data_IF_537621494541
#
_entry.id   IF_537621494541
#
_cell.length_a   1.000
_cell.length_b   1.000
_cell.length_c   1.000
_cell.angle_alpha   90.00
_cell.angle_beta   90.00
_cell.angle_gamma   90.00
#
_symmetry.space_group_name_H-M   'P 1'
#
loop_
_entity.id
_entity.type
_entity.pdbx_description
1 polymer ?
#
# COMPACT_ATOMS: atom_id res chain seq x y z
N UNK A 1 3.58 9.93 5.47
CA UNK A 1 3.79 9.25 4.08
C UNK A 1 3.21 8.11 3.32
N UNK A 2 2.33 8.10 2.75
CA UNK A 2 1.62 6.94 2.12
C UNK A 2 1.87 6.73 0.76
N UNK A 3 2.53 5.53 0.37
CA UNK A 3 2.91 5.47 -1.15
C UNK A 3 1.10 4.21 -1.73
N UNK A 4 1.02 5.21 -2.80
CA UNK A 4 -0.05 4.46 -3.52
C UNK A 4 0.85 3.68 -4.51
N UNK A 5 1.03 2.66 -4.51
CA UNK A 5 0.80 1.54 -5.59
C UNK A 5 -0.07 0.94 -6.52
N UNK A 6 0.54 0.97 -7.74
CA UNK A 6 -0.46 -0.22 -8.79
C UNK A 6 -0.69 -1.66 -8.41
N UNK A 7 -1.55 -2.11 -7.44
CA UNK A 7 -1.53 -3.13 -6.97
C UNK A 7 -2.73 -3.78 -8.20
N UNK A 8 -2.24 -4.10 -8.95
CA UNK A 8 -2.89 -5.29 -10.06
C UNK A 8 -2.75 -6.67 -9.67
N UNK A 9 -4.06 -7.40 -8.99
CA UNK A 9 -3.32 -8.44 -8.22
C UNK A 9 -3.14 -9.75 -9.45
N UNK A 10 -3.77 -8.90 -11.11
CA UNK A 10 -2.96 -10.05 -11.69
C UNK A 10 -1.06 -10.16 -12.40
N UNK A 11 -0.56 -8.71 -12.07
CA UNK A 11 0.90 -8.66 -11.84
C UNK A 11 1.18 -9.50 -10.71
N UNK A 12 0.76 -9.32 -10.07
CA UNK A 12 0.95 -9.94 -8.53
C UNK A 12 1.30 -11.65 -8.84
N UNK A 13 -0.17 -12.13 -9.39
CA UNK A 13 -0.26 -13.42 -9.51
C UNK A 13 1.16 -13.75 -10.63
N UNK A 14 1.57 -13.31 -11.92
CA UNK A 14 2.43 -13.53 -12.73
C UNK A 14 3.67 -13.39 -12.43
N UNK A 15 4.14 -12.85 -11.29
CA UNK A 15 5.19 -12.35 -10.54
C UNK A 15 5.04 -13.62 -9.94
N UNK A 16 4.36 -14.14 -9.13
CA UNK A 16 4.94 -15.39 -8.03
C UNK A 16 5.01 -16.48 -9.11
N UNK A 17 4.13 -16.71 -10.18
CA UNK A 17 4.44 -18.11 -10.76
C UNK A 17 6.02 -17.79 -11.71
N UNK A 18 6.26 -16.51 -12.10
CA UNK A 18 7.88 -16.02 -11.86
C UNK A 18 8.61 -16.15 -11.16
N UNK A 19 8.39 -16.38 -10.25
CA UNK A 19 9.71 -16.90 -8.54
C UNK A 19 9.36 -17.96 -8.96
N UNK A 20 8.39 -19.29 -8.99
CA UNK A 20 7.91 -20.50 -8.67
C UNK A 20 8.90 -21.32 -10.22
N UNK A 21 8.81 -20.76 -11.20
CA UNK A 21 9.28 -20.84 -12.30
C UNK A 21 10.87 -20.60 -12.45
N UNK A 22 11.55 -19.69 -11.42
CA UNK A 22 12.87 -19.72 -11.31
C UNK A 22 13.07 -18.62 -12.13
N UNK A 23 12.62 -17.72 -12.65
CA UNK A 23 12.73 -16.82 -13.59
C UNK A 23 12.87 -15.46 -12.73
N UNK A 24 12.53 -15.42 -11.18
CA UNK A 24 12.80 -14.49 -10.42
C UNK A 24 13.59 -15.28 -8.88
N UNK A 25 14.93 -15.19 -8.83
CA UNK A 25 15.61 -15.60 -7.44
C UNK A 25 15.01 -15.11 -6.01
N UNK A 26 14.48 -14.32 -6.12
CA UNK A 26 13.77 -13.79 -4.87
C UNK A 26 12.48 -12.62 -4.91
N UNK A 27 11.37 -12.75 -4.62
CA UNK A 27 10.69 -11.77 -3.83
C UNK A 27 11.17 -10.20 -4.17
N UNK A 28 12.13 -9.84 -3.62
CA UNK A 28 12.50 -8.68 -3.96
C UNK A 28 13.17 -8.14 -5.58
N UNK A 29 13.51 -9.24 -6.27
CA UNK A 29 13.71 -8.98 -7.66
C UNK A 29 12.45 -9.11 -8.53
N UNK A 30 11.63 -9.51 -8.05
CA UNK A 30 10.21 -9.99 -8.72
C UNK A 30 9.53 -8.29 -8.79
N UNK A 31 9.61 -7.62 -7.41
CA UNK A 31 9.12 -6.25 -6.83
C UNK A 31 9.81 -5.01 -7.04
N UNK A 32 11.66 -5.75 -7.84
CA UNK A 32 12.55 -4.47 -7.96
C UNK A 32 12.41 -3.64 -8.67
N UNK A 33 11.48 -3.55 -9.56
CA UNK A 33 10.69 -2.49 -10.54
C UNK A 33 9.45 -1.85 -10.41
N UNK A 34 8.84 -2.54 -9.15
CA UNK A 34 7.62 -1.50 -9.00
C UNK A 34 7.73 0.04 -7.85
N UNK A 35 7.21 1.04 -8.65
CA UNK A 35 7.81 2.25 -8.18
C UNK A 35 6.02 2.48 -8.31
N UNK A 36 6.10 3.44 -6.63
CA UNK A 36 4.86 3.78 -6.56
C UNK A 36 4.35 4.92 -7.49
N UNK A 37 3.51 4.73 -7.65
CA UNK A 37 2.49 5.87 -8.81
C UNK A 37 2.39 6.71 -8.11
N UNK A 38 1.75 6.91 -6.59
CA UNK A 38 1.77 8.63 -6.05
C UNK A 38 2.78 8.31 -4.67
N UNK A 39 3.33 9.40 -4.22
CA UNK A 39 3.90 9.71 -2.91
C UNK A 39 2.84 10.74 -2.03
N UNK A 40 1.62 10.38 -1.20
CA UNK A 40 1.45 11.33 -0.47
C UNK A 40 1.72 11.39 0.98
N UNK A 41 2.06 12.94 1.18
CA UNK A 41 2.29 13.41 2.47
C UNK A 41 1.17 14.21 3.11
N UNK A 42 1.39 13.51 4.74
CA UNK A 42 0.32 14.30 5.48
C UNK A 42 0.38 16.10 5.42
N UNK A 43 -0.48 16.89 5.05
CA UNK A 43 -0.55 17.96 5.14
C UNK A 43 -1.10 18.71 6.36
N UNK A 44 -2.05 18.27 7.00
CA UNK A 44 -2.88 19.11 7.43
C UNK A 44 -3.19 18.17 8.62
N UNK A 45 -2.26 17.47 9.84
CA UNK A 45 -1.94 16.17 10.21
C UNK A 45 -2.89 16.51 11.46
N UNK A 46 -2.37 17.95 12.35
CA UNK A 46 -3.30 18.58 13.25
C UNK A 46 -4.97 18.27 13.68
N UNK A 47 -5.44 19.03 11.95
CA UNK A 47 -6.65 19.13 12.10
C UNK A 47 -7.19 17.76 11.75
N UNK A 48 -7.18 16.79 10.97
CA UNK A 48 -7.14 15.27 10.57
C UNK A 48 -7.12 14.62 11.97
N UNK A 49 -6.82 14.88 12.63
CA UNK A 49 -6.05 13.86 14.16
C UNK A 49 -7.56 14.05 15.02
N UNK A 50 -7.88 15.88 15.22
CA UNK A 50 -8.87 16.56 15.78
C UNK A 50 -10.34 15.82 15.25
N UNK A 51 -10.39 15.55 14.10
CA UNK A 51 -11.80 15.38 13.55
C UNK A 51 -11.73 13.61 13.34
N UNK A 52 -11.13 13.19 13.53
CA UNK A 52 -10.51 11.65 13.91
C UNK A 52 -11.00 11.38 14.84
N UNK A 53 -10.74 11.95 15.97
CA UNK A 53 -11.45 11.93 17.99
C UNK A 53 -12.67 12.10 17.94
N UNK A 54 -13.02 13.36 17.02
CA UNK A 54 -14.29 13.43 17.21
C UNK A 54 -15.33 12.41 16.61
N UNK A 55 -15.01 11.80 15.58
CA UNK A 55 -15.31 10.62 14.56
C UNK A 55 -15.81 8.93 15.49
N UNK A 56 -14.43 8.82 16.50
CA UNK A 56 -14.25 8.08 17.08
C UNK A 56 -15.19 8.14 18.31
N UNK A 57 -15.83 8.84 18.48
CA UNK A 57 -16.67 8.92 20.05
C UNK A 57 -18.18 8.70 19.13
N UNK A 58 -18.12 9.20 18.16
CA UNK A 58 -19.70 9.37 17.18
C UNK A 58 -19.74 7.35 16.48
N UNK A 59 -18.71 6.40 16.64
CA UNK A 59 -18.71 5.16 16.54
C UNK A 59 -19.17 4.53 18.09
N UNK A 60 -20.69 3.64 17.69
CA UNK A 60 -20.44 2.37 19.03
C UNK A 60 -19.47 1.61 19.28
N UNK A 61 -18.95 1.45 20.17
CA UNK A 61 -18.17 0.20 20.49
C UNK A 61 -19.44 -0.69 20.56
N UNK A 62 -18.47 -1.99 19.77
CA UNK A 62 -19.44 -3.21 20.09
C UNK A 62 -19.11 -3.83 21.61
#
# INVERSE_FOLDING_TARGET
MVELHDCDGSVGAAMGAGIGAGYYKTAKEAFGNTKPLVLVEPTESKLYDELYAEWKELIPMP
#
